data_IF_374344366741
#
_entry.id   IF_374344366741
#
_cell.length_a   1.000
_cell.length_b   1.000
_cell.length_c   1.000
_cell.angle_alpha   90.00
_cell.angle_beta   90.00
_cell.angle_gamma   90.00
#
_symmetry.space_group_name_H-M   'P 1'
#
loop_
_entity.id
_entity.type
_entity.pdbx_description
1 polymer ?
#
# COMPACT_ATOMS: atom_id res chain seq x y z
N UNK A 1 38.14 21.32 -24.75
CA UNK A 1 36.90 21.76 -23.77
C UNK A 1 35.84 20.57 -24.47
N UNK A 2 35.61 19.38 -23.50
CA UNK A 2 34.70 18.65 -23.51
C UNK A 2 33.55 18.71 -22.66
N UNK A 3 32.07 19.44 -23.31
CA UNK A 3 30.92 19.64 -22.46
C UNK A 3 30.59 18.69 -22.29
N UNK A 4 30.17 18.69 -20.66
CA UNK A 4 29.84 17.21 -20.16
C UNK A 4 28.42 17.74 -19.87
N UNK A 5 27.09 17.19 -20.51
CA UNK A 5 26.00 17.57 -20.01
C UNK A 5 25.85 16.83 -18.94
N UNK A 6 24.45 17.91 -18.00
CA UNK A 6 24.10 16.81 -16.96
C UNK A 6 23.01 15.93 -16.95
N UNK A 7 23.38 14.66 -17.65
CA UNK A 7 22.46 13.61 -17.88
C UNK A 7 23.39 12.09 -18.34
N UNK A 8 24.79 12.48 -17.94
CA UNK A 8 25.67 10.95 -18.12
C UNK A 8 24.64 9.93 -16.98
N UNK A 9 24.20 9.06 -17.42
CA UNK A 9 24.07 8.14 -16.23
C UNK A 9 25.87 7.15 -16.59
N UNK A 10 25.83 7.64 -15.30
CA UNK A 10 27.42 7.02 -14.81
C UNK A 10 26.78 5.20 -13.83
N UNK A 11 27.43 4.00 -14.29
CA UNK A 11 27.23 3.01 -13.41
C UNK A 11 27.62 3.04 -11.95
N UNK A 12 27.15 4.40 -11.00
CA UNK A 12 27.78 3.83 -9.87
C UNK A 12 27.20 2.98 -9.46
N UNK A 13 27.81 1.83 -9.31
CA UNK A 13 27.56 0.35 -8.68
C UNK A 13 27.26 0.73 -6.98
N UNK A 14 25.89 1.33 -6.65
CA UNK A 14 25.15 1.05 -5.40
C UNK A 14 24.91 0.02 -5.15
N UNK A 15 25.60 -0.39 -4.09
CA UNK A 15 24.93 -2.14 -3.82
C UNK A 15 23.83 -1.81 -3.32
N UNK A 16 22.74 -2.71 -3.55
CA UNK A 16 21.42 -2.63 -3.65
C UNK A 16 21.07 -2.69 -1.95
N UNK A 17 20.91 -2.13 -0.82
CA UNK A 17 20.83 -1.56 0.26
C UNK A 17 20.02 -2.45 0.73
N UNK A 18 19.84 -3.93 1.16
CA UNK A 18 19.05 -4.49 1.77
C UNK A 18 18.63 -3.90 3.30
N UNK A 19 17.82 -3.26 2.99
CA UNK A 19 17.32 -2.83 4.67
C UNK A 19 16.32 -3.75 4.81
N UNK A 20 16.59 -4.31 6.12
CA UNK A 20 16.21 -5.17 7.30
C UNK A 20 15.20 -4.60 7.29
N UNK A 21 13.89 -4.79 6.72
CA UNK A 21 12.51 -3.84 6.93
C UNK A 21 12.16 -4.00 8.66
N UNK A 22 12.67 -2.97 9.07
CA UNK A 22 12.12 -2.90 10.37
C UNK A 22 10.89 -2.02 10.40
N UNK A 23 10.03 -2.31 11.35
CA UNK A 23 8.66 -1.48 11.47
C UNK A 23 8.86 -0.16 11.69
N UNK A 24 8.54 0.78 11.12
CA UNK A 24 8.85 2.05 11.23
C UNK A 24 7.56 2.59 10.52
N UNK A 25 7.36 4.38 10.29
CA UNK A 25 6.08 4.82 9.44
C UNK A 25 6.25 3.92 7.69
N UNK A 26 5.39 2.50 7.70
CA UNK A 26 5.61 1.90 6.72
C UNK A 26 4.32 2.24 5.56
N UNK A 27 3.77 3.36 5.74
CA UNK A 27 3.34 3.79 4.57
C UNK A 27 3.46 4.25 3.02
N UNK A 28 5.12 3.36 3.16
CA UNK A 28 5.99 3.27 2.05
C UNK A 28 5.04 3.08 0.46
N UNK A 29 3.79 3.63 -0.03
CA UNK A 29 3.27 3.68 -0.90
C UNK A 29 3.73 4.47 -1.79
N UNK A 30 4.41 4.43 -2.88
CA UNK A 30 5.11 5.37 -3.83
C UNK A 30 4.48 5.76 -4.68
N UNK A 31 4.74 7.29 -5.08
CA UNK A 31 4.22 7.97 -5.80
C UNK A 31 3.79 7.53 -7.00
N UNK A 32 4.83 6.67 -8.05
CA UNK A 32 4.19 5.82 -9.57
C UNK A 32 2.83 4.37 -8.91
N UNK A 33 3.23 3.97 -7.61
CA UNK A 33 1.72 3.08 -7.28
C UNK A 33 0.53 3.96 -7.12
N UNK A 34 0.41 5.21 -6.40
CA UNK A 34 -0.65 5.90 -6.25
C UNK A 34 -1.07 6.21 -7.67
N UNK A 35 -0.16 6.99 -8.50
CA UNK A 35 -0.08 7.52 -9.84
C UNK A 35 -1.28 6.36 -10.75
N UNK A 36 -0.51 4.91 -10.78
CA UNK A 36 -1.14 4.20 -11.16
C UNK A 36 -2.67 3.80 -10.74
N UNK A 37 -3.07 4.27 -9.73
CA UNK A 37 -4.16 3.87 -9.57
C UNK A 37 -5.07 4.75 -9.77
N UNK A 38 -4.46 6.23 -9.76
CA UNK A 38 -4.96 7.14 -10.01
C UNK A 38 -5.67 7.20 -11.50
N UNK A 39 -4.56 6.61 -12.55
CA UNK A 39 -4.93 6.32 -13.92
C UNK A 39 -5.74 4.85 -14.32
N UNK A 40 -6.21 4.20 -13.46
CA UNK A 40 -7.02 3.05 -13.78
C UNK A 40 -8.56 3.56 -13.46
N UNK A 41 -8.39 4.64 -12.22
CA UNK A 41 -9.38 5.55 -12.17
C UNK A 41 -9.84 6.73 -13.11
N UNK A 42 -9.32 6.77 -13.99
CA UNK A 42 -9.21 7.79 -15.38
C UNK A 42 -9.38 9.25 -15.06
N UNK A 43 -7.97 9.64 -13.83
CA UNK A 43 -7.91 10.93 -13.70
C UNK A 43 -6.90 11.30 -14.44
N UNK A 44 -6.88 12.40 -15.41
CA UNK A 44 -5.52 12.95 -16.22
C UNK A 44 -4.77 13.49 -15.44
N UNK A 45 -4.89 14.26 -15.13
CA UNK A 45 -4.01 15.62 -14.08
C UNK A 45 -3.85 15.23 -12.81
N UNK A 46 -2.58 15.27 -11.47
CA UNK A 46 -2.50 14.77 -10.28
C UNK A 46 -1.83 15.85 -9.53
N UNK A 47 -2.74 16.94 -8.93
CA UNK A 47 -2.05 17.57 -8.10
C UNK A 47 -1.06 17.08 -7.14
N UNK A 48 -0.13 17.93 -6.31
CA UNK A 48 1.36 17.33 -5.30
C UNK A 48 0.57 16.89 -4.38
N UNK A 49 -0.10 17.51 -3.55
CA UNK A 49 -0.70 17.31 -2.44
C UNK A 49 -1.47 15.93 -2.11
N UNK A 50 -2.23 15.64 -3.17
CA UNK A 50 -2.78 13.84 -3.56
C UNK A 50 -2.40 12.58 -2.68
N UNK A 51 -0.33 12.98 -3.06
CA UNK A 51 0.07 11.64 -2.54
C UNK A 51 -0.21 11.92 -1.27
N UNK A 52 0.43 12.54 -0.72
CA UNK A 52 -0.25 12.96 1.23
C UNK A 52 -1.11 12.16 1.78
N UNK A 53 -2.41 12.80 0.93
CA UNK A 53 -3.64 12.79 1.32
C UNK A 53 -4.30 11.23 1.16
N UNK A 54 -3.73 10.53 -0.24
CA UNK A 54 -3.87 9.30 -0.40
C UNK A 54 -3.30 8.00 0.59
N UNK A 55 -1.86 8.51 0.81
CA UNK A 55 -1.71 7.91 1.89
C UNK A 55 -2.34 7.90 3.88
N UNK A 56 -2.90 9.23 3.78
CA UNK A 56 -4.01 9.23 4.90
C UNK A 56 -5.25 8.37 5.13
N UNK A 57 -5.65 8.77 3.96
CA UNK A 57 -6.71 7.53 3.37
C UNK A 57 -6.74 6.46 3.61
N UNK A 58 -5.19 6.05 2.76
CA UNK A 58 -5.22 4.46 2.92
C UNK A 58 -5.24 3.91 4.19
N UNK A 59 -4.41 5.05 5.14
CA UNK A 59 -3.82 4.54 6.48
C UNK A 59 -5.64 4.07 6.89
N UNK A 60 -5.93 4.92 7.17
CA UNK A 60 -7.65 4.83 7.77
C UNK A 60 -8.16 3.73 7.64
N UNK A 61 -8.11 3.24 6.29
CA UNK A 61 -8.96 2.30 5.80
C UNK A 61 -8.37 0.71 6.11
N UNK A 62 -6.87 0.82 5.81
CA UNK A 62 -6.75 -0.68 6.29
C UNK A 62 -6.49 -0.41 8.31
N UNK A 63 -6.85 0.51 8.76
CA UNK A 63 -6.68 0.45 10.33
C UNK A 63 -8.14 0.02 10.32
N UNK A 64 -9.37 0.05 10.00
CA UNK A 64 -10.50 0.06 10.38
C UNK A 64 -10.45 -1.53 9.76
N UNK A 65 -10.33 -1.95 8.56
CA UNK A 65 -10.92 -3.41 8.49
C UNK A 65 -10.04 -4.35 9.29
N UNK A 66 -8.60 -3.81 9.69
CA UNK A 66 -7.61 -5.12 9.94
C UNK A 66 -7.95 -4.64 11.68
N UNK A 67 -8.90 -3.76 12.27
CA UNK A 67 -9.60 -4.09 13.74
C UNK A 67 -10.04 -5.23 13.63
N UNK A 68 -11.32 -4.81 12.76
CA UNK A 68 -12.18 -6.37 12.64
C UNK A 68 -11.81 -7.56 12.18
N UNK A 69 -10.63 -7.40 11.42
CA UNK A 69 -10.31 -8.99 10.82
C UNK A 69 -9.43 -9.16 12.18
N UNK A 70 -8.71 -8.97 13.12
CA UNK A 70 -8.03 -9.41 14.38
C UNK A 70 -9.44 -9.67 15.58
N UNK A 71 -10.28 -8.51 15.34
CA UNK A 71 -11.52 -8.74 16.07
C UNK A 71 -11.84 -10.52 15.72
N UNK A 72 -12.44 -11.37 14.30
CA UNK A 72 -12.78 -12.18 14.10
C UNK A 72 -11.47 -13.27 14.24
N UNK A 73 -10.46 -13.07 13.99
CA UNK A 73 -9.02 -14.03 14.22
C UNK A 73 -9.36 -14.29 15.89
N UNK A 74 -9.42 -13.66 16.97
CA UNK A 74 -8.91 -13.29 18.26
C UNK A 74 -10.84 -14.00 18.81
N UNK A 75 -11.68 -13.99 18.53
CA UNK A 75 -13.24 -14.95 18.40
C UNK A 75 -13.16 -16.22 18.05
N UNK A 76 -12.42 -17.02 16.77
CA UNK A 76 -12.09 -17.82 16.54
C UNK A 76 -10.89 -19.03 17.27
N UNK A 77 -10.18 -17.91 18.44
CA UNK A 77 -9.43 -18.18 19.20
C UNK A 77 -8.06 -18.98 18.29
N UNK A 78 -8.03 -18.19 17.18
CA UNK A 78 -6.74 -18.56 16.46
C UNK A 78 -5.68 -17.70 16.57
N UNK A 79 -4.25 -17.49 16.00
CA UNK A 79 -3.47 -17.00 16.14
C UNK A 79 -3.00 -16.55 14.83
N UNK A 80 -3.45 -16.81 14.18
CA UNK A 80 -3.18 -16.96 12.17
C UNK A 80 -4.62 -16.17 11.56
N UNK A 81 -4.71 -14.63 11.20
CA UNK A 81 -5.40 -14.68 9.97
C UNK A 81 -5.34 -15.51 9.13
N UNK A 82 -6.90 -15.48 8.92
CA UNK A 82 -7.40 -15.85 7.21
C UNK A 82 -7.76 -15.17 6.31
N UNK A 83 -7.71 -15.49 5.45
CA UNK A 83 -8.83 -14.81 4.43
C UNK A 83 -10.06 -15.07 3.99
N UNK A 84 -10.60 -15.45 5.18
CA UNK A 84 -11.81 -15.40 5.58
C UNK A 84 -12.29 -14.34 6.31
N UNK A 85 -11.34 -14.05 7.19
CA UNK A 85 -11.49 -13.04 8.26
C UNK A 85 -11.20 -11.98 7.85
N UNK A 86 -10.70 -11.32 6.41
CA UNK A 86 -10.74 -10.62 5.91
C UNK A 86 -11.89 -9.86 5.23
N UNK A 87 -12.51 -11.63 4.41
CA UNK A 87 -13.77 -11.42 3.83
C UNK A 87 -14.88 -11.01 4.51
N UNK A 88 -14.75 -11.75 6.15
CA UNK A 88 -16.13 -11.27 6.59
C UNK A 88 -16.38 -9.71 6.92
N UNK A 89 -15.11 -9.30 7.23
CA UNK A 89 -14.34 -8.18 7.67
C UNK A 89 -15.30 -6.87 7.14
N UNK A 90 -14.75 -6.77 5.80
CA UNK A 90 -14.66 -6.26 4.10
C UNK A 90 -16.25 -6.56 4.05
N UNK A 91 -17.22 -7.66 4.36
CA UNK A 91 -18.88 -7.64 4.25
C UNK A 91 -19.07 -6.66 5.12
N UNK A 92 -18.71 -6.69 6.78
CA UNK A 92 -19.75 -6.05 7.36
C UNK A 92 -19.48 -4.79 6.90
N UNK A 93 -17.99 -3.85 6.26
CA UNK A 93 -17.96 -2.77 6.04
C UNK A 93 -18.66 -2.53 4.91
N UNK A 94 -19.61 -2.86 3.81
CA UNK A 94 -20.36 -3.18 2.85
C UNK A 94 -19.40 -3.30 1.76
N UNK A 95 -18.29 -3.78 1.87
CA UNK A 95 -17.48 -4.06 0.61
C UNK A 95 -17.23 -5.40 0.18
N UNK A 96 -18.11 -6.20 -0.11
CA UNK A 96 -17.73 -7.86 -0.34
C UNK A 96 -16.69 -8.13 -1.57
N UNK A 97 -15.95 -8.91 -1.09
CA UNK A 97 -14.98 -9.32 -2.34
C UNK A 97 -15.25 -10.43 -2.02
N UNK A 98 -15.04 -10.93 -3.67
CA UNK A 98 -15.10 -12.28 -4.67
C UNK A 98 -13.70 -13.02 -4.77
N UNK A 99 -13.71 -13.91 -4.88
CA UNK A 99 -12.39 -14.90 -5.25
C UNK A 99 -11.49 -15.63 -4.20
N UNK A 100 -12.17 -15.35 -2.77
CA UNK A 100 -11.12 -15.70 -1.78
C UNK A 100 -12.07 -16.35 -0.52
N UNK A 101 -13.02 -17.34 -1.53
CA UNK A 101 -13.55 -18.15 -0.70
C UNK A 101 -12.43 -19.63 -0.17
N UNK A 102 -12.19 -20.42 0.15
CA UNK A 102 -11.61 -21.69 0.72
C UNK A 102 -12.64 -22.89 0.78
#
# INVERSE_FOLDING_TARGET
MSGRGKGAKGLGKGGAKRHRKILRDNIGITKPAIRRLARRGGVKRIAGLVYGETRGVLHIFLEEVIRDVVAYTQHARRKTVTAMDVVFALKRHGRTLYGFGV
#
